data_IF_930954060249
#
_entry.id   IF_930954060249
#
_cell.length_a   1.000
_cell.length_b   1.000
_cell.length_c   1.000
_cell.angle_alpha   90.00
_cell.angle_beta   90.00
_cell.angle_gamma   90.00
#
_symmetry.space_group_name_H-M   'P 1'
#
loop_
_entity.id
_entity.type
_entity.pdbx_description
1 polymer ?
#
# COMPACT_ATOMS: atom_id res chain seq x y z
N UNK A 1 -46.13 27.80 -3.21
CA UNK A 1 -46.19 27.19 -2.62
C UNK A 1 -45.38 25.46 -3.18
N UNK A 2 -44.08 25.20 -3.59
CA UNK A 2 -43.60 23.89 -4.11
C UNK A 2 -43.15 23.32 -3.43
N UNK A 3 -43.41 22.74 -1.89
CA UNK A 3 -42.86 21.96 -1.25
C UNK A 3 -42.77 20.34 -1.50
N UNK A 4 -43.27 20.23 -2.39
CA UNK A 4 -43.09 18.67 -3.05
C UNK A 4 -41.86 18.76 -3.65
N UNK A 5 -41.27 19.67 -4.79
CA UNK A 5 -39.61 19.79 -5.08
C UNK A 5 -38.76 19.67 -4.08
N UNK A 6 -38.59 20.06 -2.75
CA UNK A 6 -37.28 19.17 -1.73
C UNK A 6 -37.26 18.52 -1.86
N UNK A 7 -38.39 17.48 -1.45
CA UNK A 7 -37.79 15.62 -1.24
C UNK A 7 -37.98 14.97 -2.16
N UNK A 8 -37.87 15.26 -3.49
CA UNK A 8 -37.98 14.97 -4.82
C UNK A 8 -36.37 15.60 -5.24
N UNK A 9 -36.02 16.13 -4.83
CA UNK A 9 -34.53 16.74 -5.34
C UNK A 9 -33.73 15.83 -4.36
N UNK A 10 -34.09 15.76 -3.26
CA UNK A 10 -33.44 15.17 -2.25
C UNK A 10 -33.08 13.44 -2.67
N UNK A 11 -34.16 12.93 -3.07
CA UNK A 11 -34.30 11.64 -3.53
C UNK A 11 -33.38 11.53 -4.93
N UNK A 12 -33.55 12.66 -5.86
CA UNK A 12 -32.67 12.14 -7.15
C UNK A 12 -30.85 12.48 -6.67
N UNK A 13 -30.89 13.11 -5.64
CA UNK A 13 -29.31 13.43 -5.09
C UNK A 13 -28.74 12.12 -4.35
N UNK A 14 -29.72 11.77 -3.13
CA UNK A 14 -29.85 10.05 -2.78
C UNK A 14 -29.39 9.46 -4.00
N UNK A 15 -30.08 8.88 -5.06
CA UNK A 15 -30.31 8.26 -5.73
C UNK A 15 -28.92 8.01 -6.63
N UNK A 16 -28.42 9.39 -6.92
CA UNK A 16 -27.39 9.50 -7.35
C UNK A 16 -25.87 9.51 -6.80
N UNK A 17 -26.07 10.05 -5.36
CA UNK A 17 -25.02 9.46 -4.38
C UNK A 17 -25.10 8.04 -4.08
N UNK A 18 -25.82 6.72 -4.44
CA UNK A 18 -25.66 5.62 -4.07
C UNK A 18 -25.42 5.01 -5.47
N UNK A 19 -25.23 5.24 -6.18
CA UNK A 19 -24.31 4.91 -7.92
C UNK A 19 -22.87 4.95 -7.81
N UNK A 20 -22.35 5.72 -6.17
CA UNK A 20 -21.11 5.50 -6.53
C UNK A 20 -20.45 5.13 -4.69
N UNK A 21 -21.38 5.56 -3.21
CA UNK A 21 -21.56 5.12 -2.68
C UNK A 21 -21.23 3.77 -1.83
N UNK A 22 -22.27 2.57 -2.83
CA UNK A 22 -22.32 1.53 -2.14
C UNK A 22 -20.84 0.75 -2.75
N UNK A 23 -20.45 1.44 -4.14
CA UNK A 23 -18.97 0.70 -4.13
C UNK A 23 -18.02 0.85 -3.11
N UNK A 24 -17.95 2.55 -2.70
CA UNK A 24 -16.93 3.06 -1.96
C UNK A 24 -16.70 2.35 -0.80
N UNK A 25 -17.97 2.03 -0.19
CA UNK A 25 -17.80 1.96 1.03
C UNK A 25 -17.32 0.28 1.46
N UNK A 26 -17.34 -0.81 0.27
CA UNK A 26 -16.94 -1.94 0.12
C UNK A 26 -15.78 -2.32 -0.53
N UNK A 27 -15.48 -0.75 -1.03
CA UNK A 27 -13.86 -0.60 -1.59
C UNK A 27 -12.50 -0.52 -0.50
N UNK A 28 -13.42 0.36 0.43
CA UNK A 28 -12.69 1.43 1.76
C UNK A 28 -12.30 -0.39 2.38
N UNK A 29 -13.18 -0.90 3.02
CA UNK A 29 -12.95 -2.39 3.26
C UNK A 29 -12.33 -3.27 3.08
N UNK A 30 -12.47 -3.31 1.84
CA UNK A 30 -11.52 -4.39 0.62
C UNK A 30 -10.14 -3.85 0.36
N UNK A 31 -9.82 -2.60 0.51
CA UNK A 31 -8.38 -1.83 0.37
C UNK A 31 -7.57 -2.12 1.68
N UNK A 32 -8.13 -1.67 2.43
CA UNK A 32 -7.81 -2.22 3.97
C UNK A 32 -7.40 -3.30 4.52
N UNK A 33 -7.85 -4.34 3.92
CA UNK A 33 -7.44 -5.64 4.19
C UNK A 33 -6.62 -6.31 3.29
N UNK A 34 -6.55 -5.45 1.68
CA UNK A 34 -5.82 -5.83 0.67
C UNK A 34 -4.15 -5.33 1.47
N UNK A 35 -4.04 -4.12 2.21
CA UNK A 35 -3.27 -3.61 1.90
C UNK A 35 -2.34 -4.14 3.43
N UNK A 36 -3.01 -4.72 4.87
CA UNK A 36 -2.82 -5.36 5.75
C UNK A 36 -1.62 -6.58 5.36
N UNK A 37 -2.69 -7.27 4.28
CA UNK A 37 -2.21 -8.32 3.49
C UNK A 37 -0.77 -8.23 2.61
N UNK A 38 -0.80 -7.30 1.76
CA UNK A 38 0.49 -6.45 1.07
C UNK A 38 1.72 -6.53 2.08
N UNK A 39 1.54 -5.51 3.06
CA UNK A 39 2.00 -5.55 4.15
C UNK A 39 3.09 -6.43 4.82
N UNK A 40 2.16 -7.63 5.33
CA UNK A 40 2.59 -9.01 5.91
C UNK A 40 3.75 -9.62 4.55
N UNK A 41 2.98 -9.76 3.41
CA UNK A 41 3.84 -10.53 2.03
C UNK A 41 5.19 -9.63 2.05
N UNK A 42 4.88 -8.18 1.86
CA UNK A 42 5.98 -7.57 1.67
C UNK A 42 7.39 -7.64 3.26
N UNK A 43 6.71 -7.73 4.34
CA UNK A 43 7.74 -8.04 5.09
C UNK A 43 8.17 -9.25 5.14
N UNK A 44 8.03 -10.63 4.71
CA UNK A 44 8.17 -11.30 4.85
C UNK A 44 9.35 -11.88 3.17
N UNK A 45 9.27 -11.33 2.35
CA UNK A 45 9.99 -10.85 1.26
C UNK A 45 11.67 -9.75 1.61
N UNK A 46 11.22 -8.81 2.50
CA UNK A 46 12.41 -7.99 2.95
C UNK A 46 13.30 -8.98 3.92
N UNK A 47 12.44 -9.62 4.78
CA UNK A 47 13.57 -10.00 5.55
C UNK A 47 14.57 -11.10 5.02
N UNK A 48 13.70 -12.13 3.52
CA UNK A 48 14.65 -12.59 2.73
C UNK A 48 15.65 -11.96 1.63
N UNK A 49 15.61 -10.76 1.70
CA UNK A 49 16.04 -9.63 0.65
C UNK A 49 17.25 -9.52 1.70
N UNK A 50 16.45 -8.94 2.91
CA UNK A 50 17.75 -8.54 3.80
C UNK A 50 19.01 -9.48 4.26
N UNK A 51 18.23 -10.52 4.10
CA UNK A 51 19.88 -11.95 4.41
C UNK A 51 20.91 -11.73 3.18
N UNK A 52 20.34 -11.74 1.94
CA UNK A 52 20.74 -11.71 0.69
C UNK A 52 21.69 -10.13 0.60
N UNK A 53 21.12 -9.11 0.71
CA UNK A 53 21.85 -7.86 0.89
C UNK A 53 23.21 -8.09 2.08
N UNK A 54 22.75 -8.30 3.50
CA UNK A 54 23.80 -8.34 4.17
C UNK A 54 25.37 -9.34 4.03
N UNK A 55 24.55 -10.30 3.27
CA UNK A 55 25.94 -11.22 3.22
C UNK A 55 26.62 -11.14 2.10
N UNK A 56 25.92 -10.06 0.54
CA UNK A 56 26.77 -9.62 0.05
C UNK A 56 27.42 -8.41 0.13
N UNK A 57 27.04 -7.58 1.30
CA UNK A 57 27.89 -6.26 1.59
C UNK A 57 29.24 -6.66 2.78
N UNK A 58 28.86 -7.65 3.08
CA UNK A 58 30.10 -8.92 4.08
C UNK A 58 31.07 -9.03 3.06
N UNK A 59 30.79 -9.43 1.53
CA UNK A 59 31.69 -9.87 1.00
C UNK A 59 32.67 -8.60 0.13
N UNK A 60 31.15 -7.59 -0.02
CA UNK A 60 31.67 -6.27 -0.44
C UNK A 60 33.31 -5.82 0.79
N UNK A 61 32.72 -5.97 2.04
CA UNK A 61 33.29 -5.19 2.61
C UNK A 61 34.80 -5.57 2.56
N UNK A 62 34.90 -7.14 2.68
CA UNK A 62 36.66 -7.77 2.55
C UNK A 62 37.08 -7.39 1.14
N UNK A 63 36.28 -7.64 0.37
CA UNK A 63 37.14 -7.09 -0.98
C UNK A 63 37.82 -5.26 -0.71
N UNK A 64 36.69 -4.71 -0.23
CA UNK A 64 37.45 -3.42 -0.24
C UNK A 64 38.68 -2.86 0.85
N UNK A 65 38.23 -3.70 1.86
CA UNK A 65 39.54 -3.65 2.90
C UNK A 65 41.22 -4.60 2.28
N UNK A 66 40.55 -5.83 1.20
CA UNK A 66 41.52 -6.45 1.22
C UNK A 66 42.51 -5.29 -0.54
N UNK A 67 41.78 -4.73 -0.74
CA UNK A 67 42.18 -3.45 -2.04
C UNK A 67 43.25 -2.43 -1.52
N UNK A 68 42.07 -2.12 -0.26
CA UNK A 68 42.83 -1.03 1.12
C UNK A 68 44.20 -1.10 1.14
N UNK A 69 44.63 -2.69 1.90
CA UNK A 69 45.39 -3.16 2.32
C UNK A 69 46.21 -3.16 1.07
N UNK A 70 46.31 -3.73 -0.18
CA UNK A 70 47.06 -3.79 -1.39
C UNK A 70 47.65 -2.65 -1.81
N UNK A 71 47.03 -1.18 -1.41
CA UNK A 71 46.84 -0.29 -1.69
C UNK A 71 48.25 0.90 -0.96
N UNK A 72 48.47 0.14 0.38
CA UNK A 72 49.47 1.18 1.10
C UNK A 72 50.69 0.04 1.59
#
# INVERSE_FOLDING_TARGET
>A
MRPLQLPLLLLLAAALSACGLGETAATAATTANLQAQQAQQAQQQMQQLKQQIDAANVQNQQRLDDALKEAQ
#
